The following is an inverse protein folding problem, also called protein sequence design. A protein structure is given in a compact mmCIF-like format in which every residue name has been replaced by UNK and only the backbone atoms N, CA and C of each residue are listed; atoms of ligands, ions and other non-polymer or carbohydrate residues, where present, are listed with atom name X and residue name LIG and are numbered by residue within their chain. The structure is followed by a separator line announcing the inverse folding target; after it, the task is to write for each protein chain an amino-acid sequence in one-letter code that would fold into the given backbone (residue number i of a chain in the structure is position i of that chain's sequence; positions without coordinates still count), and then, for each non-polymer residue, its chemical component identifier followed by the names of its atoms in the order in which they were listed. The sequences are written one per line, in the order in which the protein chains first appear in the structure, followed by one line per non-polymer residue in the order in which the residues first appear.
data_IF_099792995807
#
_entry.id   IF_099792995807
#
_cell.length_a   1.000
_cell.length_b   1.000
_cell.length_c   1.000
_cell.angle_alpha   90.00
_cell.angle_beta   90.00
_cell.angle_gamma   90.00
#
_symmetry.space_group_name_H-M   'P 1'
#
loop_
_entity.id
_entity.type
_entity.pdbx_description
1 polymer ?
#
# COMPACT_ATOMS: atom_id res chain seq x y z
N UNK A 1 0.73 -8.63 13.22
CA UNK A 1 0.18 -7.28 14.09
C UNK A 1 -1.32 -7.31 14.46
N UNK A 2 -1.90 -6.87 15.52
CA UNK A 2 -3.34 -6.99 16.01
C UNK A 2 -3.32 -5.46 15.09
N UNK A 3 -4.48 -5.57 14.69
CA UNK A 3 -5.33 -4.07 14.66
C UNK A 3 -5.22 -3.53 15.94
N UNK A 4 -4.45 -2.84 16.10
CA UNK A 4 -4.61 -1.93 17.19
C UNK A 4 -5.88 -1.03 16.82
N UNK A 5 -6.42 -0.71 17.80
CA UNK A 5 -7.16 1.08 18.09
C UNK A 5 -6.37 1.83 17.13
N UNK A 6 -6.90 3.10 16.87
CA UNK A 6 -6.36 3.93 16.40
C UNK A 6 -5.62 4.59 17.12
N UNK A 7 -6.24 5.24 18.92
CA UNK A 7 -5.60 5.76 19.54
C UNK A 7 -4.04 4.43 20.35
N UNK A 8 -4.05 3.83 20.40
CA UNK A 8 -3.22 2.60 20.79
C UNK A 8 -1.87 2.53 19.62
N UNK A 9 -2.21 2.51 18.67
CA UNK A 9 -1.86 3.01 17.33
C UNK A 9 -0.58 4.06 17.34
N UNK A 10 -1.47 5.04 17.67
CA UNK A 10 -0.57 6.32 17.50
C UNK A 10 -0.20 6.56 19.01
N UNK A 11 -0.66 5.92 20.18
CA UNK A 11 0.17 6.00 21.43
C UNK A 11 1.89 5.52 21.07
N UNK A 12 1.37 4.41 20.30
CA UNK A 12 2.83 3.48 19.98
C UNK A 12 4.19 4.12 19.04
N UNK A 13 3.10 4.80 18.13
CA UNK A 13 4.22 5.60 16.75
C UNK A 13 4.73 6.68 17.71
N UNK A 14 4.16 7.33 18.70
CA UNK A 14 4.62 8.74 19.19
C UNK A 14 6.07 7.92 20.14
N UNK A 15 5.76 6.84 20.97
CA UNK A 15 7.06 6.87 21.31
C UNK A 15 8.10 5.86 21.01
N UNK A 16 8.01 5.24 19.76
CA UNK A 16 9.08 4.95 18.48
C UNK A 16 9.67 6.02 18.06
N UNK A 17 8.76 7.07 17.46
CA UNK A 17 9.37 8.56 17.23
C UNK A 17 10.00 9.20 18.41
N UNK A 18 10.32 8.81 19.67
CA UNK A 18 10.80 9.34 20.84
C UNK A 18 12.25 8.72 21.11
N UNK A 19 12.02 7.40 20.52
CA UNK A 19 13.14 6.25 21.15
C UNK A 19 14.47 6.26 20.16
N UNK A 20 15.12 5.74 20.44
CA UNK A 20 16.77 6.06 19.84
C UNK A 20 16.92 5.37 18.00
N UNK A 21 15.48 4.69 18.05
CA UNK A 21 15.57 3.89 16.64
C UNK A 21 14.66 4.56 15.41
N UNK A 22 14.02 5.53 16.17
CA UNK A 22 13.51 6.60 15.27
C UNK A 22 13.47 6.85 13.62
N UNK A 23 14.56 6.25 13.51
CA UNK A 23 15.42 6.65 12.36
C UNK A 23 14.86 5.59 11.26
N UNK A 24 14.48 4.43 11.73
CA UNK A 24 13.80 2.88 10.94
C UNK A 24 12.46 3.39 10.70
N UNK A 25 11.56 4.43 11.24
CA UNK A 25 10.24 4.79 11.47
C UNK A 25 9.92 5.33 9.73
N UNK A 26 9.08 4.95 9.11
CA UNK A 26 8.27 5.75 8.06
C UNK A 26 7.10 6.35 8.37
N UNK A 27 6.28 6.67 7.50
CA UNK A 27 5.10 6.98 7.78
C UNK A 27 4.16 6.33 8.45
N UNK A 28 3.30 6.89 8.85
CA UNK A 28 2.20 6.13 9.78
C UNK A 28 1.33 6.24 9.01
N UNK A 29 0.68 4.19 8.64
CA UNK A 29 -0.43 4.07 7.91
C UNK A 29 -1.60 4.14 7.91
N UNK A 30 -2.20 4.99 7.37
CA UNK A 30 -3.59 4.77 7.93
C UNK A 30 -4.83 4.74 6.66
N UNK A 31 -6.05 4.32 6.99
CA UNK A 31 -6.64 4.34 5.55
C UNK A 31 -7.33 5.90 5.29
N UNK A 32 -7.73 5.99 4.14
CA UNK A 32 -8.49 7.89 3.91
C UNK A 32 -9.93 7.61 4.93
N UNK A 33 -10.50 6.36 5.25
CA UNK A 33 -12.14 6.45 5.64
C UNK A 33 -11.53 7.27 7.25
N UNK A 34 -10.28 6.83 8.10
CA UNK A 34 -10.02 7.17 9.12
C UNK A 34 -9.68 8.95 9.26
N UNK A 35 -9.67 9.23 8.14
CA UNK A 35 -9.29 10.61 8.49
C UNK A 35 -10.07 11.35 9.18
N UNK A 36 -11.24 11.56 9.44
CA UNK A 36 -12.17 12.11 10.70
C UNK A 36 -11.50 11.33 11.96
N UNK A 37 -10.90 10.32 12.41
CA UNK A 37 -10.66 10.24 13.57
C UNK A 37 -9.42 10.51 14.15
N UNK A 38 -8.31 10.83 12.94
CA UNK A 38 -7.50 11.31 13.19
C UNK A 38 -7.22 12.69 13.92
N UNK A 39 -8.58 12.76 13.18
CA UNK A 39 -7.76 14.25 13.64
C UNK A 39 -7.76 14.92 14.76
N UNK A 40 -8.63 14.20 16.26
CA UNK A 40 -8.65 14.44 17.24
C UNK A 40 -6.61 14.09 18.05
N UNK A 41 -6.20 13.62 17.32
CA UNK A 41 -4.96 12.59 17.46
C UNK A 41 -3.72 14.04 16.98
N UNK A 42 -3.79 14.50 16.21
CA UNK A 42 -2.86 15.56 15.62
C UNK A 42 -2.32 16.91 16.62
N UNK A 43 -2.94 17.36 17.35
CA UNK A 43 -2.45 17.51 18.38
C UNK A 43 -1.43 17.30 19.18
N UNK A 44 -1.13 15.78 19.44
CA UNK A 44 -0.28 14.68 20.05
C UNK A 44 1.05 15.37 19.30
N UNK A 45 0.99 15.80 18.40
CA UNK A 45 2.24 15.99 17.25
C UNK A 45 2.86 17.71 17.15
N UNK A 46 2.07 18.24 17.92
CA UNK A 46 2.33 20.08 17.58
C UNK A 46 3.80 19.80 18.28
N UNK A 47 4.62 19.10 19.15
CA UNK A 47 5.87 19.37 18.93
C UNK A 47 7.12 18.59 18.72
N UNK A 48 6.43 17.66 17.62
CA UNK A 48 7.13 15.80 17.11
C UNK A 48 7.29 16.26 15.63
N UNK A 49 6.77 17.85 15.31
CA UNK A 49 6.58 17.97 13.40
C UNK A 49 5.44 17.61 13.17
N UNK A 50 5.14 17.78 11.84
CA UNK A 50 3.96 17.33 10.97
C UNK A 50 3.96 15.46 10.87
N UNK A 51 3.10 15.08 11.20
CA UNK A 51 2.71 13.60 10.94
C UNK A 51 2.88 13.33 9.32
N UNK A 52 3.88 12.55 9.49
CA UNK A 52 3.97 11.96 8.04
C UNK A 52 3.48 10.73 7.60
N UNK A 53 2.25 10.74 6.88
CA UNK A 53 1.53 9.79 6.54
C UNK A 53 1.20 8.69 4.64
N UNK A 54 1.28 7.61 4.85
CA UNK A 54 1.08 6.91 3.90
C UNK A 54 -0.33 6.57 3.90
N UNK A 55 -0.98 6.57 2.60
CA UNK A 55 -2.97 6.60 3.05
C UNK A 55 -2.82 5.60 2.26
N UNK A 56 -3.62 4.34 2.66
CA UNK A 56 -4.29 3.98 2.13
C UNK A 56 -5.86 4.23 0.91
N UNK A 57 -5.69 4.24 0.08
CA UNK A 57 -6.88 4.51 -0.44
C UNK A 57 -7.90 3.82 -1.02
N UNK A 58 -8.85 3.71 -1.72
CA UNK A 58 -10.02 2.30 -2.33
C UNK A 58 -9.33 1.95 -3.52
N UNK A 59 -9.29 0.70 -3.69
CA UNK A 59 -9.79 0.10 -4.93
C UNK A 59 -10.61 0.11 -6.09
N UNK A 60 -10.77 -0.97 -6.76
CA UNK A 60 -11.89 -1.35 -7.34
C UNK A 60 -11.95 -2.38 -8.32
N UNK A 61 -13.19 -3.00 -8.55
CA UNK A 61 -12.99 -4.42 -9.42
C UNK A 61 -13.07 -4.15 -10.32
N UNK A 62 -12.60 -3.29 -11.40
CA UNK A 62 -12.49 -2.74 -12.53
C UNK A 62 -11.68 -2.00 -12.97
N UNK A 63 -10.94 -1.72 -13.96
CA UNK A 63 -10.33 -0.56 -14.34
C UNK A 63 -11.11 0.66 -14.35
N UNK A 64 -12.31 1.06 -14.65
CA UNK A 64 -12.76 2.46 -14.55
C UNK A 64 -12.77 2.53 -13.04
N UNK A 65 -13.36 1.67 -12.23
CA UNK A 65 -14.08 2.00 -10.62
C UNK A 65 -12.60 1.78 -10.04
N UNK A 66 -11.42 1.40 -10.52
CA UNK A 66 -10.18 2.11 -9.97
C UNK A 66 -9.72 3.61 -10.25
N UNK A 67 -9.83 3.73 -11.40
CA UNK A 67 -9.38 5.02 -11.77
C UNK A 67 -10.57 6.11 -10.79
N UNK A 68 -12.02 5.62 -11.24
CA UNK A 68 -12.94 6.50 -10.29
C UNK A 68 -12.34 7.08 -8.93
N UNK A 69 -12.10 5.71 -7.85
CA UNK A 69 -11.96 6.09 -6.86
C UNK A 69 -10.02 6.55 -6.39
N UNK A 70 -9.56 6.03 -7.58
CA UNK A 70 -7.91 7.18 -7.11
C UNK A 70 -8.50 8.92 -7.48
N UNK A 71 -9.64 9.12 -8.40
CA UNK A 71 -10.10 10.49 -8.27
C UNK A 71 -10.98 10.76 -7.04
N UNK A 72 -11.32 10.17 -6.00
CA UNK A 72 -11.90 10.36 -5.07
C UNK A 72 -11.37 10.45 -3.79
N UNK A 73 -10.33 9.19 -3.86
CA UNK A 73 -9.03 9.31 -2.99
C UNK A 73 -8.30 10.68 -3.05
N UNK A 74 -8.04 11.35 -4.06
CA UNK A 74 -7.22 12.26 -4.05
C UNK A 74 -7.99 13.24 -3.80
N UNK A 75 -9.39 13.85 -4.13
CA UNK A 75 -9.97 14.43 -3.65
C UNK A 75 -10.54 15.09 -2.22
N UNK A 76 -10.14 13.72 -1.11
CA UNK A 76 -10.33 13.76 -0.27
C UNK A 76 -9.10 13.85 0.80
N UNK A 77 -8.16 13.67 -0.19
CA UNK A 77 -6.37 13.76 0.30
C UNK A 77 -6.29 15.54 0.66
N UNK A 78 -6.88 15.96 -0.77
CA UNK A 78 -6.57 17.13 -0.67
C UNK A 78 -7.35 18.29 -0.16
N UNK A 79 -8.72 18.06 0.99
CA UNK A 79 -9.54 18.37 1.45
C UNK A 79 -8.95 18.22 2.67
N UNK A 80 -8.50 17.49 2.98
CA UNK A 80 -7.35 16.87 4.61
C UNK A 80 -6.52 17.56 4.34
N UNK A 81 -5.26 18.00 3.61
CA UNK A 81 -3.98 18.14 3.22
C UNK A 81 -4.37 19.91 3.95
N UNK A 82 -5.46 20.65 2.75
CA UNK A 82 -5.76 21.78 3.24
C UNK A 82 -6.73 22.43 4.56
N UNK A 83 -7.38 21.29 5.07
CA UNK A 83 -7.73 21.49 6.21
C UNK A 83 -6.99 21.52 7.75
N UNK A 84 -5.71 20.46 7.57
CA UNK A 84 -4.62 20.65 8.81
C UNK A 84 -3.44 20.96 7.93
N UNK A 85 -3.23 22.28 7.04
CA UNK A 85 -1.74 22.44 6.42
C UNK A 85 -1.17 22.91 7.71
N UNK A 86 0.26 22.05 7.96
CA UNK A 86 1.29 22.32 8.37
C UNK A 86 1.46 21.27 9.45
N UNK A 87 0.43 20.93 9.79
CA UNK A 87 0.02 19.55 10.89
C UNK A 87 0.74 18.32 10.32
N UNK A 88 0.14 17.79 8.88
CA UNK A 88 0.19 16.79 7.85
C UNK A 88 1.22 16.63 6.57
N UNK A 89 2.00 15.62 6.66
CA UNK A 89 2.30 15.71 5.11
C UNK A 89 1.82 14.04 4.35
N UNK A 90 1.05 14.13 3.36
CA UNK A 90 0.49 13.42 2.85
C UNK A 90 1.11 13.16 1.20
N UNK A 91 2.48 12.40 1.15
CA UNK A 91 2.98 12.45 0.08
C UNK A 91 3.21 10.76 -1.00
N UNK A 92 2.51 9.92 -0.06
CA UNK A 92 2.05 8.22 -0.17
C UNK A 92 0.68 7.67 -0.32
N UNK A 93 0.25 7.70 -1.58
CA UNK A 93 -0.88 6.51 -1.48
C UNK A 93 -0.73 5.35 -1.95
N UNK A 94 -0.97 4.13 -1.08
CA UNK A 94 -1.46 2.81 -1.41
C UNK A 94 -2.54 2.72 -1.85
N UNK A 95 -2.88 1.76 -3.07
CA UNK A 95 -3.98 1.59 -3.56
C UNK A 95 -4.02 -0.05 -4.32
N UNK A 96 -5.03 -0.63 -4.45
CA UNK A 96 -5.16 -2.31 -4.66
C UNK A 96 -5.29 -1.87 -6.20
N UNK A 97 -4.98 -2.90 -6.86
CA UNK A 97 -5.45 -3.09 -8.22
C UNK A 97 -6.66 -3.72 -8.58
N UNK A 98 -7.18 -3.46 -9.60
CA UNK A 98 -8.52 -4.01 -9.92
C UNK A 98 -8.34 -5.81 -10.25
N UNK A 99 -7.32 -5.72 -11.02
CA UNK A 99 -6.36 -6.79 -11.35
C UNK A 99 -5.13 -7.04 -11.41
N UNK A 100 -4.54 -8.16 -11.51
CA UNK A 100 -2.66 -8.53 -11.80
C UNK A 100 -2.06 -7.84 -13.19
N UNK A 101 -3.45 -7.71 -14.65
CA UNK A 101 -3.14 -7.13 -15.67
C UNK A 101 -3.84 -5.93 -15.38
N UNK A 102 -3.61 -4.70 -14.83
CA UNK A 102 -4.52 -3.71 -15.47
C UNK A 102 -4.01 -3.37 -16.83
N UNK A 103 -4.86 -2.14 -17.20
CA UNK A 103 -5.16 -1.81 -18.71
C UNK A 103 -3.92 -0.62 -18.65
N UNK A 104 -2.62 -0.52 -19.27
CA UNK A 104 -1.83 0.19 -19.53
C UNK A 104 -1.93 1.84 -19.59
N UNK A 105 -3.74 1.64 -20.07
CA UNK A 105 -3.82 3.44 -20.37
C UNK A 105 -4.39 4.19 -18.97
N UNK A 106 -5.32 3.45 -18.63
CA UNK A 106 -6.09 2.92 -16.82
C UNK A 106 -4.83 3.47 -15.80
N UNK A 107 -3.72 2.84 -16.02
CA UNK A 107 -2.49 3.09 -15.56
C UNK A 107 -2.08 4.56 -15.29
N UNK A 108 -1.57 4.71 -16.50
CA UNK A 108 -1.12 5.88 -16.55
C UNK A 108 -1.86 7.01 -16.20
N UNK A 109 -3.65 7.11 -16.61
CA UNK A 109 -4.29 8.08 -16.22
C UNK A 109 -4.26 8.44 -14.95
N UNK A 110 -4.28 6.97 -14.16
CA UNK A 110 -3.88 7.01 -12.71
C UNK A 110 -2.72 7.82 -11.98
N UNK A 111 -1.97 7.37 -12.96
CA UNK A 111 -0.86 7.91 -12.21
C UNK A 111 -0.46 9.17 -12.64
N UNK A 112 -0.84 9.60 -14.41
CA UNK A 112 -0.66 11.30 -14.11
C UNK A 112 -1.34 12.12 -13.57
N UNK A 113 -2.90 11.61 -12.68
CA UNK A 113 -3.52 12.26 -11.73
C UNK A 113 -3.03 12.60 -10.27
N UNK A 114 -1.86 11.02 -10.26
CA UNK A 114 -1.88 11.12 -8.64
C UNK A 114 -0.51 12.02 -8.50
N UNK A 115 0.48 12.09 -9.81
CA UNK A 115 1.91 13.02 -9.89
C UNK A 115 1.27 14.56 -10.54
N UNK A 116 0.13 14.81 -10.77
CA UNK A 116 -0.41 16.28 -11.00
C UNK A 116 -0.94 16.66 -9.14
N UNK A 117 -1.13 15.65 -7.98
CA UNK A 117 -1.46 16.07 -7.07
C UNK A 117 -0.08 16.03 -6.20
N UNK A 118 1.05 15.92 -6.53
CA UNK A 118 2.21 15.65 -5.36
C UNK A 118 1.70 14.23 -4.68
N UNK A 119 1.49 13.38 -5.27
CA UNK A 119 1.14 11.70 -4.75
C UNK A 119 1.98 10.71 -5.73
N UNK A 120 3.00 10.24 -4.54
CA UNK A 120 3.65 8.92 -4.70
C UNK A 120 2.59 7.78 -4.19
N UNK A 121 2.95 6.65 -5.53
CA UNK A 121 1.72 5.68 -5.22
C UNK A 121 2.60 4.31 -5.43
N UNK A 122 2.17 3.57 -4.94
CA UNK A 122 2.78 2.26 -4.41
C UNK A 122 1.07 1.57 -5.09
N UNK A 123 1.47 0.80 -6.44
CA UNK A 123 0.23 -0.19 -6.52
C UNK A 123 0.29 -1.42 -5.81
N UNK A 124 -1.06 -1.65 -5.19
CA UNK A 124 -0.67 -2.87 -4.43
C UNK A 124 -1.50 -4.15 -5.76
N UNK A 125 -0.42 -5.22 -5.54
CA UNK A 125 -0.96 -6.78 -6.52
C UNK A 125 -2.07 -6.74 -5.60
N UNK A 126 -3.47 -6.75 -6.25
CA UNK A 126 -4.61 -7.65 -5.92
C UNK A 126 -4.45 -8.62 -5.36
N UNK A 127 -4.20 -8.48 -4.08
CA UNK A 127 -4.32 -10.51 -2.98
C UNK A 127 -5.18 -11.32 -3.72
N UNK A 128 -4.82 -11.78 -4.21
CA UNK A 128 -5.21 -13.20 -5.23
C UNK A 128 -7.07 -13.20 -4.64
N UNK A 129 -7.75 -12.84 -5.49
CA UNK A 129 -9.05 -12.34 -4.80
C UNK A 129 -9.69 -13.83 -4.21
N UNK A 130 -9.19 -13.58 -2.80
CA UNK A 130 -10.04 -13.79 -1.82
C UNK A 130 -11.57 -14.20 -1.51
N UNK A 131 -12.06 -13.52 -2.47
CA UNK A 131 -13.57 -13.93 -3.06
C UNK A 131 -14.23 -14.55 -4.07
N UNK A 132 -14.25 -15.52 -4.05
CA UNK A 132 -14.69 -16.54 -5.45
C UNK A 132 -13.71 -17.36 -6.19
N UNK A 133 -13.09 -17.76 -6.11
CA UNK A 133 -11.91 -18.18 -6.98
C UNK A 133 -12.15 -19.89 -5.85
N UNK A 134 -13.04 -20.22 -7.01
CA UNK A 134 -12.99 -22.31 -6.67
C UNK A 134 -12.02 -22.41 -7.17
N UNK A 135 -10.82 -23.27 -6.27
CA UNK A 135 -9.99 -23.63 -6.14
C UNK A 135 -9.65 -24.47 -6.78
N UNK A 136 -10.97 -25.14 -7.33
CA UNK A 136 -10.89 -26.51 -8.11
C UNK A 136 -10.77 -26.28 -9.36
N UNK A 137 -10.57 -25.29 -9.91
CA UNK A 137 -9.89 -25.15 -11.51
C UNK A 137 -8.40 -24.50 -11.38
N UNK A 138 -7.82 -25.22 -11.51
CA UNK A 138 -6.19 -25.62 -11.57
C UNK A 138 -5.85 -24.30 -12.18
N UNK A 139 -5.89 -23.00 -11.50
CA UNK A 139 -5.46 -21.86 -11.82
C UNK A 139 -3.49 -22.07 -11.58
N UNK A 140 -3.22 -22.18 -13.35
CA UNK A 140 -1.89 -22.59 -13.61
C UNK A 140 -1.23 -21.50 -12.98
N UNK A 141 -0.33 -22.01 -12.00
CA UNK A 141 0.89 -21.24 -10.92
C UNK A 141 1.30 -20.50 -11.96
N UNK A 142 1.91 -21.24 -13.10
CA UNK A 142 2.62 -20.51 -13.89
C UNK A 142 2.33 -18.71 -14.90
N UNK A 143 0.83 -18.66 -14.95
CA UNK A 143 0.25 -17.23 -15.17
C UNK A 143 0.78 -16.49 -14.29
N UNK A 144 0.49 -16.37 -12.70
CA UNK A 144 0.37 -15.53 -12.13
C UNK A 144 2.36 -14.66 -12.04
N UNK A 145 2.96 -15.66 -12.74
CA UNK A 145 4.29 -14.88 -12.38
C UNK A 145 4.56 -14.72 -13.58
N UNK A 146 4.31 -14.57 -14.77
CA UNK A 146 4.67 -13.94 -15.85
C UNK A 146 3.16 -12.62 -16.08
N UNK A 147 2.18 -12.91 -15.67
CA UNK A 147 1.18 -11.80 -15.57
C UNK A 147 1.64 -10.33 -13.92
N UNK A 148 2.57 -11.13 -13.12
CA UNK A 148 3.32 -9.89 -12.06
C UNK A 148 4.21 -9.13 -12.69
N UNK A 149 5.21 -10.09 -13.33
CA UNK A 149 6.32 -9.93 -14.12
C UNK A 149 6.14 -8.67 -15.58
N UNK A 150 4.82 -8.98 -15.96
CA UNK A 150 4.89 -8.13 -17.16
C UNK A 150 3.83 -6.77 -16.46
N UNK A 151 3.06 -6.65 -15.31
CA UNK A 151 2.84 -5.42 -14.74
C UNK A 151 3.98 -4.71 -14.34
N UNK A 152 4.88 -5.63 -13.67
CA UNK A 152 6.08 -4.53 -13.12
C UNK A 152 6.47 -4.14 -14.26
N UNK A 153 7.14 -4.54 -15.01
CA UNK A 153 7.86 -4.07 -16.48
C UNK A 153 7.12 -2.40 -16.63
N UNK A 154 5.57 -2.91 -16.90
CA UNK A 154 4.95 -1.98 -17.04
C UNK A 154 4.58 -0.66 -16.35
N UNK A 155 4.83 -1.08 -14.90
CA UNK A 155 4.42 0.03 -13.93
C UNK A 155 5.95 0.73 -13.60
N UNK A 156 7.38 0.07 -13.86
CA UNK A 156 8.15 0.65 -13.68
C UNK A 156 8.76 1.72 -14.60
N UNK A 157 7.64 2.12 -15.75
CA UNK A 157 7.98 3.09 -16.59
C UNK A 157 7.08 4.30 -16.18
N UNK A 158 6.33 4.25 -14.88
CA UNK A 158 5.47 5.19 -15.00
C UNK A 158 6.35 5.70 -13.76
N UNK A 159 6.52 7.30 -13.33
CA UNK A 159 7.01 8.18 -13.07
C UNK A 159 6.04 8.07 -11.26
N UNK A 160 7.29 8.20 -10.47
CA UNK A 160 6.89 8.37 -9.02
C UNK A 160 6.03 6.82 -8.58
N UNK A 161 6.40 6.09 -8.95
CA UNK A 161 5.02 4.60 -8.45
C UNK A 161 6.22 3.74 -8.14
N UNK A 162 5.53 2.35 -7.32
CA UNK A 162 6.20 1.40 -6.92
C UNK A 162 5.18 0.55 -6.63
N UNK A 163 5.91 -0.96 -6.04
CA UNK A 163 4.87 -2.20 -6.42
C UNK A 163 5.13 -2.47 -4.77
N UNK A 164 3.09 -2.71 -4.19
CA UNK A 164 3.35 -3.43 -2.81
C UNK A 164 2.71 -4.89 -3.13
N UNK A 165 3.37 -5.92 -2.13
CA UNK A 165 3.03 -7.05 -2.48
C UNK A 165 2.37 -6.86 -0.74
N UNK A 166 1.18 -7.72 -0.39
CA UNK A 166 0.72 -8.20 0.69
C UNK A 166 1.27 -9.57 1.32
N UNK A 167 2.02 -9.77 2.24
CA UNK A 167 2.27 -11.29 2.62
C UNK A 167 1.76 -11.88 4.15
N UNK A 168 0.56 -11.58 4.07
CA UNK A 168 -0.23 -12.00 5.34
C UNK A 168 -1.68 -11.58 5.37
N UNK A 169 -2.64 -12.37 6.09
CA UNK A 169 -3.83 -12.16 6.83
C UNK A 169 -4.18 -13.15 7.85
N UNK A 170 -5.75 -12.95 7.92
CA UNK A 170 -6.46 -14.08 8.92
C UNK A 170 -6.60 -15.54 8.50
N UNK A 171 -6.36 -15.45 7.15
CA UNK A 171 -6.78 -16.93 6.72
C UNK A 171 -4.82 -17.56 6.17
N UNK A 172 -4.75 -18.68 5.78
CA UNK A 172 -3.78 -19.24 5.56
C UNK A 172 -3.87 -18.98 4.03
N UNK A 173 -4.43 -19.02 3.20
CA UNK A 173 -4.18 -18.63 1.58
C UNK A 173 -3.88 -16.97 1.76
N UNK A 174 -4.21 -16.26 2.60
CA UNK A 174 -3.44 -14.60 2.78
C UNK A 174 -2.10 -14.78 2.81
N UNK A 175 -1.27 -15.56 2.78
CA UNK A 175 0.47 -15.67 2.83
C UNK A 175 0.92 -15.94 1.57
N UNK A 176 1.44 -15.55 0.44
CA UNK A 176 2.00 -15.59 -0.46
C UNK A 176 2.96 -17.16 -0.46
N UNK A 177 3.03 -17.88 -1.70
CA UNK A 177 4.24 -18.96 -1.28
C UNK A 177 5.94 -18.00 -2.08
N UNK A 178 6.28 -18.87 -1.03
CA UNK A 178 8.21 -18.25 -1.34
C UNK A 178 8.45 -18.22 -2.66
N UNK A 179 7.77 -18.51 -3.68
CA UNK A 179 8.47 -18.23 -5.31
C UNK A 179 7.67 -17.04 -5.62
N UNK A 180 6.32 -17.43 -5.10
CA UNK A 180 5.78 -15.62 -5.60
C UNK A 180 6.39 -14.55 -4.58
N UNK A 181 6.82 -14.46 -3.34
CA UNK A 181 7.33 -13.21 -2.80
C UNK A 181 8.85 -13.29 -3.74
N UNK A 182 9.62 -14.54 -3.96
CA UNK A 182 10.77 -14.44 -4.76
C UNK A 182 10.99 -13.87 -5.99
N UNK A 183 9.97 -14.30 -7.21
CA UNK A 183 8.89 -13.60 -8.30
C UNK A 183 8.58 -11.92 -7.80
N UNK A 184 8.46 -11.71 -7.25
CA UNK A 184 8.09 -10.54 -7.32
C UNK A 184 9.30 -9.57 -6.84
N UNK A 185 10.64 -10.05 -5.75
CA UNK A 185 11.39 -9.41 -5.73
C UNK A 185 12.16 -9.38 -6.48
N UNK A 186 12.22 -10.70 -7.44
CA UNK A 186 13.29 -10.57 -8.76
C UNK A 186 12.55 -9.43 -10.20
N UNK A 187 11.56 -9.52 -9.94
CA UNK A 187 10.63 -8.38 -10.76
C UNK A 187 11.08 -7.19 -10.75
N UNK A 188 10.72 -6.85 -9.35
CA UNK A 188 10.92 -5.29 -8.78
C UNK A 188 12.83 -4.73 -9.00
N UNK A 189 13.59 -5.96 -8.84
CA UNK A 189 14.77 -5.39 -8.37
C UNK A 189 15.81 -5.56 -10.27
N UNK A 190 14.81 -6.38 -10.87
CA UNK A 190 15.45 -6.08 -12.63
C UNK A 190 14.66 -4.86 -12.94
N UNK A 191 13.55 -4.50 -12.86
CA UNK A 191 13.05 -3.13 -13.56
C UNK A 191 13.41 -1.88 -12.15
N UNK A 192 14.12 -2.16 -11.43
CA UNK A 192 14.57 -1.35 -10.66
C UNK A 192 13.33 -0.38 -10.10
N UNK A 193 12.28 -0.86 -10.08
CA UNK A 193 11.13 -0.25 -9.12
C UNK A 193 11.02 -0.40 -7.31
N UNK A 194 10.65 0.50 -6.76
CA UNK A 194 10.69 0.59 -5.12
C UNK A 194 9.59 -0.31 -4.84
N UNK A 195 9.54 -1.67 -4.41
CA UNK A 195 8.59 -2.39 -3.66
C UNK A 195 8.81 -2.16 -1.80
N UNK A 196 7.48 -2.59 -1.38
CA UNK A 196 6.92 -2.89 -0.20
C UNK A 196 6.08 -3.97 0.06
N UNK A 197 6.46 -4.28 1.06
CA UNK A 197 5.91 -6.02 1.71
C UNK A 197 5.43 -5.46 2.56
N UNK A 198 3.81 -5.89 2.91
CA UNK A 198 2.93 -5.71 4.15
C UNK A 198 2.34 -6.81 4.30
N UNK A 199 2.40 -6.84 5.91
CA UNK A 199 1.54 -8.25 7.13
C UNK A 199 2.80 -9.17 6.56
N UNK A 200 2.36 -10.56 7.40
CA UNK A 200 2.86 -11.48 7.69
C UNK A 200 4.33 -11.69 7.70
N UNK A 201 5.10 -10.56 7.57
CA UNK A 201 6.75 -11.08 7.44
C UNK A 201 7.22 -10.21 9.18
N UNK A 202 6.81 -10.97 9.73
CA UNK A 202 6.96 -10.52 11.58
C UNK A 202 8.57 -11.11 12.13
N UNK A 203 9.11 -11.37 11.79
CA UNK A 203 10.30 -12.14 11.97
C UNK A 203 11.33 -11.90 10.07
N UNK A 204 12.55 -11.47 10.93
CA UNK A 204 13.67 -11.63 9.50
C UNK A 204 13.77 -12.74 9.44
N UNK A 205 14.15 -14.05 9.73
CA UNK A 205 14.73 -15.31 9.83
C UNK A 205 13.55 -16.46 10.07
N UNK A 206 13.76 -17.06 9.30
CA UNK A 206 13.27 -18.10 9.80
C UNK A 206 12.65 -18.90 11.17
N UNK A 207 11.84 -19.34 11.98
CA UNK A 207 10.91 -19.64 12.83
C UNK A 207 10.75 -21.03 12.88
N UNK A 208 10.38 -21.56 14.01
CA UNK A 208 9.23 -22.59 14.15
C UNK A 208 8.66 -22.05 15.67
N UNK A 209 7.34 -21.68 15.92
CA UNK A 209 6.72 -21.33 16.75
C UNK A 209 6.70 -22.72 17.82
N UNK A 210 6.96 -22.75 19.00
CA UNK A 210 6.36 -23.44 19.96
C UNK A 210 5.29 -23.39 20.31
#
# INVERSE_FOLDING_TARGET
PAKLPLNEAIDEYIVHLKGENSWILGRFIIPISQFKDLEEFLPLFDSLGPLRLSVLGGGGKTDDEYLNNIKQNIADINDFREKHSGKIEIDVIECKLATNTPSKSIMQKATDLLNENDLKHFHEFAELPYVGIDYSTELDETNWDSEVVSTVAMISKMDNAGIKLRCGGIVKDAFPSVEKVAAMIQACSLNKIPMKFTAGLHHPLRHFEE
#
